data_IF_838850389285
#
_entry.id   IF_838850389285
#
_cell.length_a   1.000
_cell.length_b   1.000
_cell.length_c   1.000
_cell.angle_alpha   90.00
_cell.angle_beta   90.00
_cell.angle_gamma   90.00
#
_symmetry.space_group_name_H-M   'P 1'
#
loop_
_entity.id
_entity.type
_entity.pdbx_description
1 polymer ?
#
# COMPACT_ATOMS: atom_id res chain seq x y z
N UNK A 1 3.76 -5.44 -31.70
CA UNK A 1 3.76 -5.06 -30.61
C UNK A 1 2.70 -4.26 -29.95
N UNK A 2 1.92 -4.57 -28.86
CA UNK A 2 0.71 -4.09 -28.09
C UNK A 2 1.01 -3.21 -27.40
N UNK A 3 1.26 -2.19 -27.36
CA UNK A 3 1.72 -0.70 -26.53
C UNK A 3 0.81 -0.79 -25.25
N UNK A 4 1.14 -0.35 -24.17
CA UNK A 4 0.54 0.26 -23.24
C UNK A 4 -0.29 1.60 -23.68
N UNK A 5 -1.21 1.60 -23.64
CA UNK A 5 -1.91 3.32 -23.67
C UNK A 5 -0.99 4.37 -23.32
N UNK A 6 -1.22 4.09 -21.62
CA UNK A 6 0.05 5.15 -21.26
C UNK A 6 0.58 4.48 -19.60
N UNK A 7 1.43 4.64 -19.27
CA UNK A 7 2.57 4.05 -17.84
C UNK A 7 2.96 5.66 -17.38
N UNK A 8 2.94 5.49 -16.03
CA UNK A 8 2.81 6.95 -15.13
C UNK A 8 3.64 5.86 -14.20
N UNK A 9 5.46 6.27 -14.03
CA UNK A 9 5.87 6.43 -12.77
C UNK A 9 5.36 7.41 -11.55
N UNK A 10 5.04 6.28 -10.86
CA UNK A 10 4.21 7.34 -9.33
C UNK A 10 5.17 7.67 -8.74
N UNK A 11 6.04 6.47 -8.06
CA UNK A 11 7.05 6.04 -7.34
C UNK A 11 8.30 5.36 -7.68
N UNK A 12 9.48 5.44 -7.66
CA UNK A 12 10.66 4.65 -8.03
C UNK A 12 11.70 4.92 -6.98
N UNK A 13 12.43 3.50 -6.11
CA UNK A 13 13.91 4.07 -5.06
C UNK A 13 14.32 2.55 -5.51
N UNK A 14 15.14 2.06 -4.91
CA UNK A 14 15.89 1.01 -4.91
C UNK A 14 15.49 -0.21 -4.80
N UNK A 15 14.22 -0.24 -3.99
CA UNK A 15 13.54 -1.67 -4.16
C UNK A 15 12.29 -2.07 -4.18
N UNK A 16 11.59 -0.72 -4.79
CA UNK A 16 10.07 -0.59 -5.26
C UNK A 16 9.80 0.61 -6.45
N UNK A 17 9.07 -0.03 -7.47
CA UNK A 17 8.40 1.01 -8.49
C UNK A 17 7.08 0.64 -8.50
N UNK A 18 6.38 2.10 -8.34
CA UNK A 18 4.89 2.30 -8.67
C UNK A 18 4.24 3.06 -10.14
N UNK A 19 3.98 1.82 -10.96
CA UNK A 19 3.18 2.88 -11.82
C UNK A 19 1.96 2.85 -11.49
N UNK A 20 1.36 3.88 -12.81
CA UNK A 20 -0.18 3.84 -12.89
C UNK A 20 -0.51 3.39 -14.58
N UNK A 21 -0.94 2.68 -14.67
CA UNK A 21 -0.94 1.83 -16.02
C UNK A 21 -2.17 1.96 -16.45
N UNK A 22 -2.60 1.83 -17.92
CA UNK A 22 -3.68 1.95 -18.48
C UNK A 22 -3.59 0.97 -19.87
N UNK A 23 -4.59 0.26 -19.13
CA UNK A 23 -4.19 -1.56 -20.02
C UNK A 23 -5.02 -1.72 -20.86
N UNK A 24 -5.29 -1.51 -22.25
CA UNK A 24 -5.82 -2.17 -23.29
C UNK A 24 -6.04 -3.22 -23.38
N UNK A 25 -7.27 -3.18 -24.56
CA UNK A 25 -7.97 -4.97 -24.38
C UNK A 25 -6.51 -6.00 -25.39
N UNK A 26 -6.64 -7.29 -24.82
CA UNK A 26 -5.58 -7.98 -25.88
C UNK A 26 -4.04 -7.73 -25.45
N UNK A 27 -3.65 -6.23 -24.36
CA UNK A 27 -2.45 -6.50 -23.94
C UNK A 27 -1.93 -7.34 -23.23
N UNK A 28 -0.33 -7.58 -23.83
CA UNK A 28 0.39 -8.21 -23.34
C UNK A 28 1.78 -8.18 -22.66
N UNK A 29 1.84 -8.54 -21.45
CA UNK A 29 2.72 -7.67 -20.44
C UNK A 29 4.09 -8.86 -19.88
N UNK A 30 4.77 -8.24 -20.20
CA UNK A 30 6.30 -8.93 -19.56
C UNK A 30 6.69 -7.90 -18.43
N UNK A 31 6.82 -9.30 -17.12
CA UNK A 31 7.83 -9.06 -15.99
C UNK A 31 8.55 -9.46 -16.12
N UNK A 32 9.48 -8.69 -16.10
CA UNK A 32 11.20 -8.98 -15.73
C UNK A 32 11.67 -8.85 -14.36
N UNK A 33 10.86 -8.46 -13.21
CA UNK A 33 10.75 -8.48 -11.77
C UNK A 33 8.85 -9.00 -11.27
N UNK A 34 9.61 -9.73 -10.15
CA UNK A 34 8.10 -9.69 -9.17
C UNK A 34 7.35 -8.33 -9.43
N UNK A 35 6.12 -8.54 -9.52
CA UNK A 35 4.82 -7.48 -10.04
C UNK A 35 4.00 -7.79 -9.59
N UNK A 36 2.95 -6.69 -8.46
CA UNK A 36 1.84 -7.07 -8.47
C UNK A 36 1.37 -6.46 -9.37
N UNK A 37 -0.21 -6.27 -9.56
CA UNK A 37 -0.84 -5.61 -10.24
C UNK A 37 -2.18 -5.69 -9.80
N UNK A 38 -2.36 -4.07 -9.51
CA UNK A 38 -3.98 -4.03 -8.51
C UNK A 38 -4.75 -3.09 -9.41
N UNK A 39 -5.99 -3.99 -10.44
CA UNK A 39 -7.25 -2.95 -11.40
C UNK A 39 -8.15 -1.92 -10.20
N UNK A 40 -7.87 -0.71 -10.88
CA UNK A 40 -8.97 0.46 -10.12
C UNK A 40 -9.99 0.44 -10.85
N UNK A 41 -11.28 0.20 -9.71
CA UNK A 41 -12.39 0.08 -10.20
C UNK A 41 -13.04 1.75 -9.55
N UNK A 42 -14.55 2.21 -9.84
CA UNK A 42 -14.64 3.44 -9.47
C UNK A 42 -15.13 3.25 -7.76
N UNK A 43 -15.08 3.99 -6.86
CA UNK A 43 -15.19 4.11 -5.56
C UNK A 43 -16.32 3.19 -4.76
N UNK A 44 -17.54 3.22 -5.23
CA UNK A 44 -18.70 2.60 -5.30
C UNK A 44 -18.17 1.01 -5.18
N UNK A 45 -17.01 0.39 -5.84
CA UNK A 45 -17.35 -0.81 -6.46
C UNK A 45 -16.32 -1.40 -5.18
N UNK A 46 -16.64 -3.24 -4.57
CA UNK A 46 -15.59 -3.66 -4.09
C UNK A 46 -14.38 -3.49 -4.55
N UNK A 47 -13.33 -4.05 -3.86
CA UNK A 47 -11.93 -3.42 -3.97
C UNK A 47 -11.53 -4.97 -5.14
N UNK A 48 -11.35 -4.95 -6.39
CA UNK A 48 -10.82 -6.37 -6.97
C UNK A 48 -9.31 -6.89 -6.32
N UNK A 49 -9.09 -8.20 -6.04
CA UNK A 49 -8.12 -8.94 -5.58
C UNK A 49 -6.79 -8.26 -6.54
N UNK A 50 -5.77 -7.84 -6.09
CA UNK A 50 -4.30 -8.01 -6.86
C UNK A 50 -4.14 -9.44 -7.16
N UNK A 51 -3.17 -9.46 -8.42
CA UNK A 51 -2.61 -10.29 -9.09
C UNK A 51 -1.12 -10.17 -8.72
N UNK A 52 -1.01 -11.29 -8.28
CA UNK A 52 1.38 -11.67 -8.40
C UNK A 52 1.54 -12.32 -9.96
N UNK A 53 2.69 -11.71 -10.38
CA UNK A 53 3.50 -12.07 -11.21
C UNK A 53 4.57 -12.71 -10.64
N UNK A 54 5.78 -13.57 -10.74
CA UNK A 54 6.48 -14.10 -10.92
C UNK A 54 8.15 -13.02 -11.87
N UNK A 55 8.97 -12.98 -11.22
CA UNK A 55 9.91 -12.27 -12.33
C UNK A 55 10.41 -13.43 -13.34
N UNK A 56 10.13 -12.89 -14.43
CA UNK A 56 10.28 -13.44 -15.55
C UNK A 56 9.58 -14.50 -16.34
N UNK A 57 8.00 -13.65 -15.69
CA UNK A 57 7.01 -14.50 -16.59
C UNK A 57 6.61 -13.46 -17.61
N UNK A 58 6.39 -13.76 -18.96
CA UNK A 58 5.33 -12.96 -20.02
C UNK A 58 3.82 -13.49 -19.71
N UNK A 59 3.21 -12.69 -19.47
CA UNK A 59 1.40 -13.00 -19.39
C UNK A 59 0.77 -12.24 -20.55
N UNK A 60 -0.32 -12.69 -21.26
CA UNK A 60 -1.30 -11.91 -21.88
C UNK A 60 -2.19 -11.62 -20.67
N UNK A 61 -2.61 -10.20 -20.35
CA UNK A 61 -3.32 -9.59 -19.79
C UNK A 61 -4.89 -9.72 -20.50
N UNK A 62 -5.58 -10.24 -19.76
CA UNK A 62 -6.56 -10.91 -19.93
C UNK A 62 -7.35 -8.89 -19.76
N UNK A 63 -7.92 -8.51 -20.68
CA UNK A 63 -9.02 -7.33 -20.39
C UNK A 63 -9.88 -8.15 -21.47
N UNK A 64 -11.15 -8.73 -20.89
CA UNK A 64 -12.41 -9.39 -21.70
C UNK A 64 -13.66 -8.09 -21.62
N UNK A 65 -12.96 -7.43 -21.85
CA UNK A 65 -13.98 -6.09 -22.49
C UNK A 65 -13.51 -5.16 -23.03
N UNK A 66 -14.56 -4.27 -23.84
CA UNK A 66 -14.10 -3.71 -25.04
C UNK A 66 -13.46 -2.05 -24.30
N UNK A 67 -13.61 -1.76 -23.72
CA UNK A 67 -12.23 -0.97 -22.91
C UNK A 67 -11.27 -1.05 -22.37
N UNK A 68 -10.28 -0.26 -22.63
CA UNK A 68 -9.24 -0.09 -21.59
C UNK A 68 -9.35 -0.26 -19.81
N UNK A 69 -8.12 -0.49 -18.70
CA UNK A 69 -8.91 -0.65 -17.57
C UNK A 69 -7.27 0.27 -16.90
N UNK A 70 -7.79 0.72 -15.87
CA UNK A 70 -6.46 1.42 -15.05
C UNK A 70 -5.98 0.24 -14.05
N UNK A 71 -4.83 0.48 -14.03
CA UNK A 71 -3.99 -0.37 -13.00
C UNK A 71 -2.94 0.11 -11.87
N UNK A 72 -2.63 -0.20 -10.43
CA UNK A 72 -1.47 0.29 -10.09
C UNK A 72 -0.64 -1.02 -10.08
N UNK A 73 0.24 -1.06 -11.10
CA UNK A 73 1.36 -1.73 -10.88
C UNK A 73 2.78 -1.61 -9.77
N UNK A 74 3.05 -2.55 -8.86
CA UNK A 74 3.77 -2.80 -7.89
C UNK A 74 5.13 -3.22 -8.54
N UNK A 75 6.27 -2.96 -9.01
CA UNK A 75 7.41 -3.67 -9.14
C UNK A 75 8.38 -3.81 -8.62
N UNK A 76 8.73 -4.83 -7.72
CA UNK A 76 9.47 -5.91 -6.57
C UNK A 76 10.58 -5.63 -7.51
N UNK A 77 11.70 -4.52 -6.63
CA UNK A 77 13.28 -4.51 -8.04
C UNK A 77 14.33 -5.29 -7.23
N UNK A 78 13.90 -5.97 -5.52
CA UNK A 78 14.50 -6.50 -4.66
C UNK A 78 14.11 -7.98 -4.26
N UNK A 79 14.70 -8.76 -3.69
CA UNK A 79 14.45 -9.89 -3.22
C UNK A 79 13.97 -9.57 -1.76
N UNK A 80 13.04 -10.38 -1.11
CA UNK A 80 12.80 -9.93 0.05
C UNK A 80 14.45 -9.91 1.28
N UNK A 81 13.99 -8.48 2.34
CA UNK A 81 14.91 -8.64 2.99
C UNK A 81 14.75 -9.33 4.56
N UNK A 82 13.75 -9.91 4.73
CA UNK A 82 13.28 -10.72 5.79
C UNK A 82 12.82 -12.05 5.15
N UNK A 83 13.17 -12.85 6.00
CA UNK A 83 12.58 -14.40 6.03
C UNK A 83 10.84 -14.53 6.69
N UNK A 84 10.37 -15.34 6.09
CA UNK A 84 8.89 -15.71 6.52
C UNK A 84 8.92 -16.04 8.13
N UNK A 85 9.43 -16.24 8.72
CA UNK A 85 9.80 -16.53 10.41
C UNK A 85 10.36 -15.09 11.57
N UNK A 86 10.74 -14.02 10.66
CA UNK A 86 11.14 -12.80 10.52
C UNK A 86 10.24 -11.99 10.32
N UNK A 87 9.37 -11.99 9.80
CA UNK A 87 8.00 -11.89 8.92
C UNK A 87 7.40 -11.68 10.62
N UNK A 88 6.95 -13.30 10.50
CA UNK A 88 6.46 -13.40 11.48
C UNK A 88 5.94 -12.83 12.73
N UNK A 89 7.00 -13.02 13.45
CA UNK A 89 7.94 -12.30 14.69
C UNK A 89 7.82 -10.84 14.26
N UNK A 90 7.64 -10.19 13.62
CA UNK A 90 7.94 -8.60 13.37
C UNK A 90 6.11 -8.16 13.54
N UNK A 91 5.80 -8.95 12.76
CA UNK A 91 3.92 -8.68 12.85
C UNK A 91 3.12 -9.38 14.34
N UNK A 92 4.05 -10.05 15.41
CA UNK A 92 3.50 -10.63 16.44
C UNK A 92 4.15 -9.40 17.30
N UNK A 93 4.68 -9.38 17.52
CA UNK A 93 6.19 -8.51 18.34
C UNK A 93 5.16 -7.30 19.48
N UNK A 94 4.49 -6.21 18.61
CA UNK A 94 4.08 -5.11 19.27
C UNK A 94 3.23 -4.93 19.90
N UNK A 95 3.18 -3.75 20.81
CA UNK A 95 1.56 -3.82 21.48
C UNK A 95 0.84 -3.48 20.75
N UNK A 96 1.19 -2.62 19.93
CA UNK A 96 -0.10 -2.27 18.54
C UNK A 96 -0.38 -3.34 17.67
N UNK A 97 -1.66 -3.56 17.05
CA UNK A 97 -1.62 -3.99 15.60
C UNK A 97 -1.05 -3.67 14.71
N UNK A 98 -0.68 -4.66 13.70
CA UNK A 98 0.12 -4.40 12.79
C UNK A 98 -0.19 -4.14 11.60
N UNK A 99 -1.45 -4.32 11.11
CA UNK A 99 -2.56 -4.46 10.22
C UNK A 99 -2.79 -2.88 9.67
N UNK A 100 -1.80 -2.30 8.81
CA UNK A 100 -2.07 -1.31 8.43
C UNK A 100 -3.33 -0.60 6.93
N UNK A 101 -4.04 -1.63 7.13
CA UNK A 101 -5.52 -1.72 6.31
C UNK A 101 -6.29 -2.54 6.71
N UNK A 102 -7.15 -2.13 6.05
CA UNK A 102 -8.35 -2.60 6.55
C UNK A 102 -9.03 -4.71 6.35
N UNK A 103 -8.72 -4.93 4.73
CA UNK A 103 -8.36 -6.08 4.25
C UNK A 103 -7.25 -6.41 3.87
N UNK A 104 -6.44 -7.55 4.12
CA UNK A 104 -5.19 -8.12 3.48
C UNK A 104 -5.64 -8.79 2.28
N UNK A 105 -5.63 -8.63 1.25
CA UNK A 105 -5.83 -8.76 -0.02
C UNK A 105 -5.08 -9.45 -1.35
N UNK A 106 -3.45 -10.15 -0.27
CA UNK A 106 -2.53 -11.24 -0.92
C UNK A 106 -1.48 -10.91 0.04
N UNK A 107 -1.17 -11.94 0.42
CA UNK A 107 0.39 -12.30 1.06
C UNK A 107 0.91 -13.15 -0.06
N UNK A 108 1.94 -13.05 0.23
CA UNK A 108 3.40 -13.95 -0.57
C UNK A 108 4.51 -14.04 0.46
N UNK A 109 5.62 -14.58 -0.69
CA UNK A 109 7.01 -14.50 -0.13
C UNK A 109 7.59 -12.75 0.02
N UNK A 110 7.01 -12.34 -1.36
CA UNK A 110 7.25 -10.81 -1.36
C UNK A 110 6.80 -9.72 -0.94
N UNK A 111 5.47 -9.82 -0.41
CA UNK A 111 4.81 -8.54 -0.24
C UNK A 111 4.02 -8.94 0.75
N UNK A 112 3.14 -8.22 1.68
CA UNK A 112 1.86 -8.08 1.96
C UNK A 112 1.18 -6.78 1.41
N UNK A 113 -0.24 -6.84 0.56
CA UNK A 113 -1.22 -6.12 0.11
C UNK A 113 -2.52 -5.81 0.90
N UNK A 114 -2.68 -4.74 1.08
CA UNK A 114 -3.53 -4.31 2.01
C UNK A 114 -4.63 -2.89 1.58
N UNK A 115 -5.97 -3.73 1.41
CA UNK A 115 -7.16 -2.07 1.29
C UNK A 115 -7.43 -1.64 2.28
N UNK A 116 -7.32 -0.11 1.90
CA UNK A 116 -8.18 0.85 3.19
C UNK A 116 -8.73 1.95 2.28
N UNK A 117 -9.90 1.73 2.82
CA UNK A 117 -10.99 2.67 2.64
C UNK A 117 -11.82 3.16 3.35
N UNK A 118 -12.20 5.24 3.03
CA UNK A 118 -12.60 6.09 3.85
C UNK A 118 -14.12 5.47 4.67
N UNK A 119 -14.97 4.92 3.79
CA UNK A 119 -15.99 4.35 4.30
C UNK A 119 -16.15 3.31 4.72
N UNK A 120 -14.81 2.67 5.14
CA UNK A 120 -15.23 1.28 5.99
C UNK A 120 -14.91 1.78 7.71
N UNK A 121 -14.61 3.32 7.67
CA UNK A 121 -14.39 4.00 9.06
C UNK A 121 -13.17 4.07 9.30
N UNK A 122 -12.75 5.16 10.21
CA UNK A 122 -11.02 5.46 10.33
C UNK A 122 -11.81 6.04 11.66
N UNK A 123 -10.86 5.68 13.31
CA UNK A 123 -10.86 5.95 14.58
C UNK A 123 -9.91 6.48 15.06
N UNK A 124 -10.10 7.99 14.94
CA UNK A 124 -8.34 8.44 15.83
C UNK A 124 -8.11 7.63 17.09
N UNK A 125 -8.33 6.84 17.51
CA UNK A 125 -8.33 5.67 18.41
C UNK A 125 -7.49 4.58 18.08
N UNK A 126 -8.13 3.93 16.96
CA UNK A 126 -7.50 2.64 16.65
C UNK A 126 -5.89 2.86 15.50
N UNK A 127 -4.96 2.53 16.42
CA UNK A 127 -3.70 2.80 16.20
C UNK A 127 -3.00 1.81 15.70
N UNK A 128 -2.16 1.57 14.78
CA UNK A 128 -1.59 0.59 14.73
C UNK A 128 0.43 0.57 14.24
N UNK A 129 1.13 -0.34 13.95
CA UNK A 129 2.59 -0.38 14.44
C UNK A 129 2.64 -0.69 12.36
N UNK A 130 3.59 0.11 11.94
CA UNK A 130 3.98 -0.43 10.45
C UNK A 130 5.14 -1.05 10.93
N UNK A 131 5.44 -2.29 10.26
CA UNK A 131 7.01 -3.14 11.01
C UNK A 131 7.79 -3.69 9.93
N UNK A 132 6.94 -3.13 8.81
CA UNK A 132 7.78 -3.37 7.34
C UNK A 132 7.62 -1.96 6.33
N UNK A 133 9.13 -2.10 5.72
CA UNK A 133 9.05 -1.18 4.54
C UNK A 133 7.59 -0.94 3.64
N UNK A 134 6.87 0.18 3.48
CA UNK A 134 5.88 0.46 3.05
C UNK A 134 5.67 1.15 1.91
N UNK A 135 4.86 1.52 1.19
CA UNK A 135 4.33 2.51 0.17
C UNK A 135 2.78 1.97 0.06
N UNK A 136 1.55 3.24 -0.10
CA UNK A 136 0.29 3.42 -0.31
C UNK A 136 0.46 4.24 -1.25
N UNK A 137 -0.64 3.99 -2.12
CA UNK A 137 -0.97 4.88 -2.98
C UNK A 137 -2.70 5.27 -3.22
N UNK A 138 -2.76 6.24 -3.06
CA UNK A 138 -4.15 6.89 -3.58
C UNK A 138 -4.42 6.87 -4.23
N UNK A 139 -6.38 6.55 -3.89
CA UNK A 139 -7.23 6.42 -5.16
C UNK A 139 -8.25 7.28 -5.15
N UNK A 140 -9.01 8.38 -5.72
CA UNK A 140 -9.40 9.68 -5.75
C UNK A 140 -8.85 10.72 -5.34
N UNK A 141 -9.67 11.87 -5.66
CA UNK A 141 -9.36 13.35 -5.26
C UNK A 141 -9.72 14.31 -4.20
N UNK A 142 -9.03 15.16 -4.02
CA UNK A 142 -9.75 15.50 -2.93
C UNK A 142 -9.41 15.37 -1.55
N UNK A 143 -8.99 14.39 -1.12
CA UNK A 143 -8.88 13.69 0.19
C UNK A 143 -7.80 14.01 0.89
N UNK A 144 -8.77 13.92 2.44
CA UNK A 144 -7.44 14.16 3.22
C UNK A 144 -7.60 13.27 4.78
N UNK A 145 -6.79 12.99 5.16
CA UNK A 145 -6.15 12.22 6.87
C UNK A 145 -5.44 13.06 7.47
N UNK A 146 -6.55 13.37 8.81
CA UNK A 146 -5.63 13.83 10.10
C UNK A 146 -4.99 12.64 10.55
N UNK A 147 -4.05 13.00 10.70
CA UNK A 147 -2.78 11.64 11.62
C UNK A 147 -2.75 12.21 13.29
N UNK A 148 -3.12 11.18 14.04
CA UNK A 148 -2.50 10.74 14.97
C UNK A 148 -1.54 10.71 16.03
N UNK A 149 -0.94 10.63 17.03
CA UNK A 149 -0.18 10.03 18.05
C UNK A 149 -0.68 9.37 19.07
N UNK A 150 -0.02 8.57 20.16
CA UNK A 150 -0.43 8.26 20.67
C UNK A 150 -0.30 8.99 22.14
N UNK A 151 -0.51 9.81 22.87
CA UNK A 151 -1.28 10.84 23.78
C UNK A 151 -0.39 10.59 25.50
N UNK A 152 0.25 9.01 25.89
CA UNK A 152 0.74 8.77 26.45
C UNK A 152 -0.22 8.04 27.56
N UNK A 153 -1.27 8.28 27.45
CA UNK A 153 -1.83 8.56 28.36
C UNK A 153 -3.68 7.85 27.81
N UNK A 154 -3.73 7.03 26.88
CA UNK A 154 -4.19 6.50 26.40
C UNK A 154 -5.44 6.91 25.55
N UNK A 155 -5.03 8.46 25.04
CA UNK A 155 -6.04 8.62 24.12
C UNK A 155 -5.21 9.48 23.05
N UNK A 156 -5.62 10.46 21.72
CA UNK A 156 -5.14 10.80 20.73
C UNK A 156 -4.99 11.72 20.88
N UNK A 157 -3.53 12.07 20.39
CA UNK A 157 -3.09 13.46 19.31
C UNK A 157 -3.08 13.57 18.49
N UNK A 158 -3.42 14.87 17.96
CA UNK A 158 -3.62 15.53 16.53
C UNK A 158 -2.07 15.72 16.07
N UNK A 159 -1.65 15.61 15.32
CA UNK A 159 -0.26 15.67 14.76
C UNK A 159 -0.13 16.79 12.96
N UNK A 160 -1.00 16.27 12.25
CA UNK A 160 -1.17 17.12 11.17
C UNK A 160 -2.51 16.52 10.18
N UNK A 161 -2.67 17.27 9.04
CA UNK A 161 -3.54 16.85 8.18
C UNK A 161 -2.39 16.88 6.77
N UNK A 162 -2.75 15.21 6.55
CA UNK A 162 -2.29 15.20 4.53
C UNK A 162 -3.20 15.30 3.97
N UNK A 163 -2.96 16.19 2.86
CA UNK A 163 -4.06 15.91 1.70
C UNK A 163 -3.27 15.77 -0.24
N UNK A 164 -4.41 14.86 -0.12
CA UNK A 164 -3.30 14.25 -1.03
C UNK A 164 -4.49 14.12 -2.54
N UNK A 165 -3.86 13.41 -3.82
CA UNK A 165 -4.62 13.69 -4.82
C UNK A 165 -4.18 12.22 -5.31
N UNK A 166 -5.02 12.29 -6.46
CA UNK A 166 -5.48 10.46 -6.87
C UNK A 166 -3.86 10.39 -7.85
N UNK A 167 -3.23 9.45 -6.75
CA UNK A 167 -2.02 8.45 -7.68
C UNK A 167 -0.91 9.19 -6.62
N UNK A 168 -1.38 9.87 -5.48
CA UNK A 168 -0.62 10.51 -4.72
C UNK A 168 0.13 9.34 -4.25
N UNK A 169 1.88 9.00 -3.28
CA UNK A 169 1.99 7.64 -3.12
C UNK A 169 3.39 8.37 -1.78
N UNK A 170 3.19 7.79 -0.89
CA UNK A 170 3.46 7.90 0.70
C UNK A 170 4.50 6.26 0.38
N UNK A 171 5.61 6.69 0.72
CA UNK A 171 6.77 5.67 1.03
C UNK A 171 7.74 5.64 2.44
N UNK A 172 8.05 4.48 3.16
CA UNK A 172 8.12 4.65 4.81
C UNK A 172 8.90 3.32 4.33
N UNK A 173 10.52 3.89 4.28
CA UNK A 173 11.32 3.11 5.29
C UNK A 173 11.23 2.28 6.81
N UNK A 174 10.86 1.31 7.05
CA UNK A 174 11.16 1.25 8.66
C UNK A 174 11.85 0.25 8.83
N UNK A 175 12.84 0.95 9.70
CA UNK A 175 13.92 -0.03 10.27
C UNK A 175 13.67 -0.31 11.63
N UNK A 176 14.78 -1.36 11.80
CA UNK A 176 14.12 -1.91 13.19
C UNK A 176 12.89 -2.54 13.79
N UNK A 177 11.60 -2.54 12.56
CA UNK A 177 10.26 -3.25 13.15
C UNK A 177 9.57 -1.65 13.56
N UNK A 178 10.26 -0.79 13.29
CA UNK A 178 9.42 0.64 13.80
C UNK A 178 9.83 0.91 14.99
N UNK A 179 10.54 0.43 15.78
CA UNK A 179 11.51 1.33 16.75
C UNK A 179 12.58 1.59 16.36
N UNK A 180 12.93 2.36 17.87
CA UNK A 180 14.14 3.21 17.90
C UNK A 180 15.44 2.03 17.69
N UNK A 181 16.49 2.83 17.77
CA UNK A 181 18.16 2.04 17.64
C UNK A 181 17.87 0.79 18.69
N UNK A 182 17.46 0.95 20.00
CA UNK A 182 17.72 0.11 20.96
C UNK A 182 16.24 -1.51 20.96
N UNK A 183 15.38 -0.32 20.23
CA UNK A 183 14.17 -1.43 20.01
C UNK A 183 13.35 -1.65 21.09
N UNK A 184 12.91 -0.34 21.52
CA UNK A 184 12.84 -0.23 23.35
C UNK A 184 11.51 0.56 23.54
N UNK A 185 11.64 1.66 22.19
CA UNK A 185 10.49 2.41 22.01
C UNK A 185 9.56 2.45 20.38
N UNK A 186 8.99 2.37 20.19
CA UNK A 186 7.94 2.61 19.13
C UNK A 186 8.25 3.77 18.69
N UNK A 187 8.47 4.22 17.03
CA UNK A 187 9.00 5.40 16.29
C UNK A 187 7.32 5.96 16.20
N UNK A 188 7.08 7.30 16.52
CA UNK A 188 5.49 8.08 16.52
C UNK A 188 6.12 9.28 15.98
N UNK A 189 5.22 9.79 14.61
CA UNK A 189 4.18 8.86 14.31
C UNK A 189 4.56 7.90 13.24
N UNK A 190 5.96 8.19 12.91
CA UNK A 190 5.93 7.56 11.72
C UNK A 190 6.00 6.05 11.33
N UNK A 191 5.88 5.67 12.78
CA UNK A 191 5.68 4.04 12.57
C UNK A 191 4.26 3.77 13.43
N UNK A 192 3.90 4.31 13.92
CA UNK A 192 2.26 4.56 14.85
C UNK A 192 1.80 5.30 14.60
N UNK A 193 0.41 5.28 14.32
CA UNK A 193 -0.16 6.06 14.39
C UNK A 193 -1.58 5.47 14.13
N UNK A 194 -2.67 6.58 14.02
CA UNK A 194 -3.86 6.38 13.92
C UNK A 194 -3.96 7.53 12.51
N UNK A 195 -5.62 6.88 11.87
CA UNK A 195 -5.89 8.40 11.23
C UNK A 195 -7.72 8.40 10.98
N UNK A 196 -7.95 9.49 10.86
CA UNK A 196 -9.42 10.32 10.35
C UNK A 196 -9.31 11.09 9.23
N UNK A 197 -10.59 10.78 9.07
CA UNK A 197 -11.26 11.04 7.43
C UNK A 197 -11.50 12.89 7.84
N UNK A 198 -10.15 13.45 7.35
CA UNK A 198 -10.67 14.82 7.29
C UNK A 198 -11.09 15.58 6.16
N UNK A 199 -11.33 14.95 5.30
CA UNK A 199 -12.67 15.32 4.16
C UNK A 199 -13.85 14.34 4.27
N UNK A 200 -14.58 14.72 3.25
CA UNK A 200 -16.44 14.42 2.71
C UNK A 200 -15.78 13.31 1.62
N UNK A 201 -15.01 13.58 0.98
CA UNK A 201 -14.64 12.07 -0.33
C UNK A 201 -14.51 10.94 0.42
N UNK A 202 -14.68 10.21 -0.16
CA UNK A 202 -14.52 8.94 -0.72
C UNK A 202 -12.81 8.68 -1.06
N UNK A 203 -12.32 7.49 -0.78
CA UNK A 203 -10.78 7.57 -1.37
C UNK A 203 -10.59 6.19 -0.97
N UNK A 204 -9.45 5.20 -1.00
CA UNK A 204 -9.00 4.25 -1.13
C UNK A 204 -7.00 4.27 -1.25
N UNK A 205 -7.16 3.48 -0.31
CA UNK A 205 -5.48 3.28 -0.35
C UNK A 205 -5.22 1.82 -0.94
N UNK A 206 -4.04 1.77 -1.91
CA UNK A 206 -3.42 0.04 -2.06
C UNK A 206 -2.45 0.68 -1.42
N UNK A 207 -2.14 -0.27 -0.61
CA UNK A 207 -1.10 -0.89 0.35
C UNK A 207 -0.30 -1.47 0.10
N UNK A 208 1.25 -1.65 -0.19
CA UNK A 208 1.76 -2.45 0.00
C UNK A 208 3.30 -2.80 1.46
N UNK A 209 3.21 -4.04 1.82
CA UNK A 209 4.21 -3.64 2.71
C UNK A 209 5.67 -5.30 2.05
N UNK A 210 6.82 -4.43 2.06
CA UNK A 210 7.88 -5.59 1.43
C UNK A 210 8.18 -6.01 2.55
N UNK A 211 8.83 -7.58 2.44
CA UNK A 211 8.73 -8.91 3.24
C UNK A 211 10.28 -8.40 3.17
#
# INVERSE_FOLDING_TARGET
MSSLASTNVLHENARLRILDAWIEPGHVARHSVPTVRWPVLDAGQPTPPPTFYPGGTEVTIGNPGQAGRREIVFEILQEPQRSEAEVERLVTAPKWPTAPGQVLMLENSHVRMWDFRASLGMDRNDFHQHVLDNAWVVLGGGSALDVFEPDGRGGAAFVKTLTFNDGFVSWNQVRNGGFDEDCLTPLQPSCVHSVENAGEAEFREYLIELK
#
